data_IF_465269990081
#
_entry.id   IF_465269990081
#
_cell.length_a   1.000
_cell.length_b   1.000
_cell.length_c   1.000
_cell.angle_alpha   90.00
_cell.angle_beta   90.00
_cell.angle_gamma   90.00
#
_symmetry.space_group_name_H-M   'P 1'
#
loop_
_entity.id
_entity.type
_entity.pdbx_description
1 polymer ?
#
# COMPACT_ATOMS: atom_id res chain seq x y z
N UNK A 1 -29.57 3.01 -41.27
CA UNK A 1 -28.32 4.11 -40.47
C UNK A 1 -27.24 3.34 -39.58
N UNK A 2 -26.18 2.90 -39.70
CA UNK A 2 -25.28 2.28 -39.57
C UNK A 2 -24.85 2.91 -38.17
N UNK A 3 -24.82 1.55 -37.37
CA UNK A 3 -24.29 1.84 -36.02
C UNK A 3 -22.39 2.27 -35.70
N UNK A 4 -22.61 2.75 -34.87
CA UNK A 4 -20.95 3.67 -34.41
C UNK A 4 -20.91 2.44 -33.96
N UNK A 5 -19.74 1.40 -34.68
CA UNK A 5 -18.88 0.53 -33.46
C UNK A 5 -17.68 0.82 -32.83
N UNK A 6 -17.28 2.63 -32.90
CA UNK A 6 -16.32 2.82 -31.84
C UNK A 6 -16.65 3.60 -30.95
N UNK A 7 -17.61 3.24 -29.72
CA UNK A 7 -17.67 3.76 -28.62
C UNK A 7 -18.15 3.02 -27.51
N UNK A 8 -16.98 1.63 -28.13
CA UNK A 8 -16.90 1.36 -26.50
C UNK A 8 -15.28 1.58 -26.21
N UNK A 9 -15.24 2.61 -25.63
CA UNK A 9 -14.37 3.29 -24.54
C UNK A 9 -14.09 1.76 -23.46
N UNK A 10 -13.36 0.89 -24.06
CA UNK A 10 -12.43 -0.06 -23.28
C UNK A 10 -11.98 0.77 -21.66
N UNK A 11 -13.42 0.81 -20.50
CA UNK A 11 -12.75 1.44 -19.60
C UNK A 11 -11.53 0.33 -18.52
N UNK A 12 -10.93 0.92 -18.44
CA UNK A 12 -9.55 0.46 -18.09
C UNK A 12 -9.91 -0.17 -16.56
N UNK A 13 -10.11 -1.12 -15.85
CA UNK A 13 -9.77 -1.02 -14.39
C UNK A 13 -9.19 -0.75 -13.80
N UNK A 14 -9.81 0.85 -12.79
CA UNK A 14 -8.41 1.36 -12.45
C UNK A 14 -7.71 0.58 -11.01
N UNK A 15 -8.57 -0.23 -10.79
CA UNK A 15 -8.89 -1.22 -9.41
C UNK A 15 -8.24 -2.51 -10.01
N UNK A 16 -7.59 -3.29 -10.07
CA UNK A 16 -6.74 -4.20 -10.16
C UNK A 16 -7.29 -5.33 -9.53
N UNK A 17 -7.31 -6.47 -9.97
CA UNK A 17 -8.04 -8.06 -9.14
C UNK A 17 -6.69 -7.92 -7.91
N UNK A 18 -7.56 -8.85 -7.02
CA UNK A 18 -6.66 -9.20 -5.85
C UNK A 18 -5.38 -9.80 -6.11
N UNK A 19 -5.40 -10.89 -7.13
CA UNK A 19 -4.14 -11.95 -7.53
C UNK A 19 -3.15 -10.79 -8.41
N UNK A 20 -3.40 -9.26 -9.09
CA UNK A 20 -2.79 -8.78 -9.52
C UNK A 20 -0.88 -8.27 -8.70
N UNK A 21 0.11 -8.81 -9.10
CA UNK A 21 1.26 -8.47 -9.10
C UNK A 21 2.23 -7.82 -10.44
N UNK A 22 2.33 -6.30 -10.69
CA UNK A 22 3.16 -5.94 -11.65
C UNK A 22 4.83 -6.02 -11.60
N UNK A 23 5.24 -5.94 -12.68
CA UNK A 23 6.81 -5.99 -12.12
C UNK A 23 6.89 -5.01 -11.19
N UNK A 24 7.74 -4.78 -10.39
CA UNK A 24 8.15 -4.01 -9.65
C UNK A 24 9.25 -3.30 -9.76
N UNK A 25 8.73 -1.57 -9.72
CA UNK A 25 9.69 -0.93 -10.44
C UNK A 25 10.52 -0.09 -9.45
N UNK A 26 11.99 0.27 -9.14
CA UNK A 26 12.14 0.02 -7.91
C UNK A 26 12.80 1.72 -8.03
N UNK A 27 12.45 2.77 -7.45
CA UNK A 27 12.47 4.55 -7.01
C UNK A 27 13.50 4.78 -6.44
N UNK A 28 14.30 5.91 -6.61
CA UNK A 28 15.29 6.44 -5.31
C UNK A 28 16.36 5.62 -5.73
N UNK A 29 18.09 6.18 -5.45
CA UNK A 29 19.14 5.06 -5.35
C UNK A 29 19.24 4.70 -3.93
N UNK A 30 19.60 3.87 -4.07
CA UNK A 30 19.99 2.60 -2.48
C UNK A 30 19.41 1.59 -2.45
N UNK A 31 20.18 0.56 -1.19
CA UNK A 31 20.21 -0.60 -0.81
C UNK A 31 18.83 -0.91 -0.26
N UNK A 32 18.00 -0.15 0.66
CA UNK A 32 17.08 -0.13 0.81
C UNK A 32 15.82 0.12 0.39
N UNK A 33 14.86 -0.83 0.35
CA UNK A 33 13.50 -0.31 -0.50
C UNK A 33 11.82 -0.81 0.38
N UNK A 34 11.49 -0.06 0.20
CA UNK A 34 10.07 -0.15 1.24
C UNK A 34 9.02 -0.20 0.38
N UNK A 35 7.91 -1.13 0.31
CA UNK A 35 6.79 -1.29 -0.28
C UNK A 35 5.63 -0.60 0.46
N UNK A 36 4.71 -0.02 0.24
CA UNK A 36 3.68 0.26 1.06
C UNK A 36 2.22 -0.32 0.27
N UNK A 37 1.67 -1.09 1.21
CA UNK A 37 0.11 -1.82 1.18
C UNK A 37 -1.15 -0.98 2.10
N UNK A 38 -1.74 0.05 1.85
CA UNK A 38 -2.29 0.65 2.74
C UNK A 38 -3.88 0.58 2.59
N UNK A 39 -4.67 -0.24 2.97
CA UNK A 39 -6.38 -0.55 3.09
C UNK A 39 -6.94 0.67 3.30
N UNK A 40 -8.18 0.81 2.69
CA UNK A 40 -8.86 1.96 2.85
C UNK A 40 -10.40 1.17 2.68
N UNK A 41 -11.37 1.67 3.33
CA UNK A 41 -12.54 1.19 3.12
C UNK A 41 -13.75 2.30 3.91
N UNK A 42 -14.94 2.12 3.62
CA UNK A 42 -15.93 2.45 3.85
C UNK A 42 -16.33 3.60 2.11
N UNK A 43 -15.61 4.04 1.34
CA UNK A 43 -15.42 4.75 0.76
C UNK A 43 -15.86 4.55 -1.04
N UNK A 44 -16.25 3.39 -0.89
CA UNK A 44 -16.61 2.92 -1.71
C UNK A 44 -15.69 2.04 -3.17
N UNK A 45 -15.69 0.65 -3.67
CA UNK A 45 -14.79 0.25 -4.34
C UNK A 45 -15.72 0.94 -5.82
N UNK A 46 -14.42 2.02 -5.63
CA UNK A 46 -14.91 2.66 -6.90
C UNK A 46 -13.95 3.38 -7.66
N UNK A 47 -14.06 3.06 -9.30
CA UNK A 47 -12.87 3.31 -9.96
C UNK A 47 -12.46 4.61 -10.45
N UNK A 48 -13.36 5.11 -10.26
CA UNK A 48 -13.29 6.99 -10.19
C UNK A 48 -12.24 7.89 -9.36
N UNK A 49 -12.65 6.92 -7.82
CA UNK A 49 -12.41 7.38 -7.06
C UNK A 49 -10.89 6.77 -6.64
N UNK A 50 -10.14 6.00 -7.42
CA UNK A 50 -8.81 4.93 -7.72
C UNK A 50 -8.19 5.94 -8.80
N UNK A 51 -8.88 6.18 -9.83
CA UNK A 51 -8.18 7.15 -10.71
C UNK A 51 -7.92 8.12 -10.20
N UNK A 52 -8.74 9.20 -9.15
CA UNK A 52 -8.17 10.22 -8.70
C UNK A 52 -7.05 10.17 -7.70
N UNK A 53 -7.05 9.37 -7.15
CA UNK A 53 -5.85 9.05 -6.39
C UNK A 53 -4.41 8.46 -6.79
N UNK A 54 -4.78 7.79 -7.94
CA UNK A 54 -3.34 7.05 -8.86
C UNK A 54 -3.32 8.62 -9.69
N UNK A 55 -4.07 9.45 -10.00
CA UNK A 55 -3.86 10.39 -10.90
C UNK A 55 -2.57 11.57 -10.04
N UNK A 56 -2.95 11.91 -8.44
CA UNK A 56 -2.01 12.46 -7.48
C UNK A 56 -0.86 11.92 -7.78
N UNK A 57 -0.35 10.41 -7.22
CA UNK A 57 0.48 9.87 -6.81
C UNK A 57 1.23 9.30 -7.93
N UNK A 58 1.09 9.39 -9.56
CA UNK A 58 1.43 8.82 -10.79
C UNK A 58 1.74 10.38 -11.77
N UNK A 59 2.04 11.20 -11.20
CA UNK A 59 1.93 12.65 -11.93
C UNK A 59 3.18 12.60 -13.30
N UNK A 60 4.25 11.60 -12.72
CA UNK A 60 5.60 11.26 -13.54
C UNK A 60 5.88 9.87 -13.82
N UNK A 61 5.68 9.28 -13.10
CA UNK A 61 5.97 7.93 -12.97
C UNK A 61 4.90 6.97 -12.28
N UNK A 62 5.08 6.05 -12.38
CA UNK A 62 3.87 5.11 -12.13
C UNK A 62 4.39 4.70 -10.46
N UNK A 63 4.01 5.88 -9.77
CA UNK A 63 4.66 5.07 -8.42
C UNK A 63 3.65 4.38 -7.18
N UNK A 64 2.41 4.23 -8.09
CA UNK A 64 1.31 3.30 -6.81
C UNK A 64 0.44 2.87 -8.07
N UNK A 65 -0.52 1.86 -7.32
CA UNK A 65 -1.30 0.90 -8.23
C UNK A 65 -2.41 0.22 -7.15
N UNK A 66 -3.71 0.33 -7.42
CA UNK A 66 -4.72 0.42 -6.82
C UNK A 66 -5.61 -1.29 -7.36
N UNK A 67 -5.72 -1.95 -6.20
CA UNK A 67 -6.19 -3.10 -6.20
C UNK A 67 -7.09 -3.72 -5.35
N UNK A 68 -7.81 -4.34 -5.44
CA UNK A 68 -9.31 -5.33 -4.55
C UNK A 68 -8.00 -6.30 -3.61
N UNK A 69 -8.92 -5.93 -2.44
CA UNK A 69 -8.48 -6.64 -1.47
C UNK A 69 -9.86 -7.37 -0.75
N UNK A 70 -10.01 -8.68 -0.69
CA UNK A 70 -10.71 -9.82 -0.24
C UNK A 70 -11.24 -9.15 1.77
N UNK A 71 -10.86 -8.79 2.59
CA UNK A 71 -11.15 -8.47 3.80
C UNK A 71 -11.52 -7.21 3.61
N UNK A 72 -11.27 -6.45 2.69
CA UNK A 72 -12.32 -4.90 2.85
C UNK A 72 -13.73 -5.00 2.60
N UNK A 73 -14.63 -4.33 3.25
CA UNK A 73 -15.79 -4.19 3.06
C UNK A 73 -16.36 -3.51 1.48
N UNK A 74 -15.86 -2.46 1.74
CA UNK A 74 -16.43 -1.24 0.79
C UNK A 74 -15.07 -0.35 0.25
N UNK A 75 -14.16 -0.92 0.04
CA UNK A 75 -12.75 -0.36 -0.25
C UNK A 75 -11.46 -0.93 -1.44
N UNK A 76 -10.38 -0.39 -1.30
CA UNK A 76 -9.21 -1.04 -1.91
C UNK A 76 -8.06 -1.25 -1.38
N UNK A 77 -6.74 -1.26 -1.70
CA UNK A 77 -5.67 -1.06 -1.17
C UNK A 77 -4.85 -0.86 -1.96
N UNK A 78 -4.15 0.74 -1.65
CA UNK A 78 -3.01 1.25 -2.18
C UNK A 78 -2.24 1.08 -2.31
N UNK A 79 -1.18 0.65 -3.59
CA UNK A 79 0.16 -0.75 -2.92
C UNK A 79 0.90 0.49 -4.09
N UNK A 80 2.08 0.51 -3.27
CA UNK A 80 3.69 1.48 -3.53
C UNK A 80 4.58 0.58 -4.20
N UNK A 81 5.21 0.91 -5.42
CA UNK A 81 6.42 0.28 -6.15
C UNK A 81 7.63 0.15 -4.77
N UNK A 82 8.78 -0.21 -5.36
CA UNK A 82 9.73 -0.31 -4.04
C UNK A 82 9.99 0.72 -4.44
N UNK A 83 10.04 1.95 -3.48
CA UNK A 83 11.12 3.33 -3.15
C UNK A 83 11.81 3.47 -1.78
N UNK A 84 12.84 4.26 -2.02
CA UNK A 84 13.70 4.43 -0.81
C UNK A 84 13.24 5.03 -0.10
N UNK A 85 13.27 5.69 1.44
CA UNK A 85 12.68 6.40 2.66
C UNK A 85 12.61 7.27 2.23
N UNK A 86 14.07 8.22 1.35
CA UNK A 86 14.08 9.29 1.13
C UNK A 86 12.73 9.52 -0.25
N UNK A 87 12.75 8.83 -0.80
CA UNK A 87 11.68 9.16 -2.11
C UNK A 87 10.49 9.11 -1.87
N UNK A 88 10.20 8.02 -0.83
CA UNK A 88 8.85 8.25 0.29
C UNK A 88 8.54 9.14 1.15
N UNK A 89 9.22 10.11 1.12
CA UNK A 89 9.48 11.42 2.05
C UNK A 89 9.44 12.59 1.01
N UNK A 90 9.96 12.55 0.12
CA UNK A 90 10.66 13.72 -0.92
C UNK A 90 9.72 13.86 -2.07
N UNK A 91 9.73 12.80 -2.67
CA UNK A 91 8.69 12.93 -3.74
C UNK A 91 7.24 12.19 -3.75
N UNK A 92 7.05 11.55 -3.12
CA UNK A 92 5.42 10.83 -2.77
C UNK A 92 4.96 11.98 -2.46
N UNK A 93 3.53 12.17 -2.79
CA UNK A 93 2.49 12.65 -2.49
C UNK A 93 1.87 12.04 -1.51
N UNK A 94 2.21 11.71 -0.41
CA UNK A 94 1.22 10.76 0.47
C UNK A 94 0.38 11.83 1.17
N UNK A 95 0.77 12.92 1.33
CA UNK A 95 -0.16 13.61 2.11
C UNK A 95 -1.94 14.16 1.14
N UNK A 96 -1.01 14.14 0.20
CA UNK A 96 -2.23 15.07 -0.61
C UNK A 96 -3.22 13.42 -1.29
N UNK A 97 -2.87 12.11 -1.14
CA UNK A 97 -3.51 10.80 -1.51
C UNK A 97 -3.87 10.93 -0.34
N UNK A 98 -3.38 10.63 0.78
CA UNK A 98 -4.30 10.64 2.32
C UNK A 98 -5.42 11.46 2.33
N UNK A 99 -5.32 12.80 2.41
CA UNK A 99 -6.08 13.91 2.59
C UNK A 99 -7.51 13.68 0.68
N UNK A 100 -7.29 13.63 -0.06
CA UNK A 100 -8.02 13.02 -0.79
C UNK A 100 -8.90 11.68 -0.91
N UNK A 101 -8.44 10.51 -0.42
CA UNK A 101 -8.68 9.85 0.42
C UNK A 101 -10.22 9.98 1.30
N UNK A 102 -9.81 10.39 2.50
CA UNK A 102 -10.62 11.53 3.42
C UNK A 102 -11.78 12.36 2.82
N UNK A 103 -11.40 13.17 1.92
CA UNK A 103 -12.04 13.87 1.09
C UNK A 103 -13.36 13.09 0.60
N UNK A 104 -12.85 11.88 0.13
CA UNK A 104 -13.81 10.65 -0.76
C UNK A 104 -14.60 9.83 0.21
N UNK A 105 -14.39 9.94 1.74
CA UNK A 105 -14.89 8.97 2.63
C UNK A 105 -14.52 7.78 3.14
N UNK A 106 -13.29 7.85 2.66
CA UNK A 106 -12.22 6.29 3.07
C UNK A 106 -11.87 6.41 3.92
N UNK A 107 -11.64 5.44 4.97
CA UNK A 107 -10.88 5.13 6.06
C UNK A 107 -10.10 3.95 6.33
N UNK A 108 -9.37 4.15 7.16
CA UNK A 108 -8.10 3.13 7.18
C UNK A 108 -8.21 2.61 8.97
N UNK A 109 -7.46 3.43 9.83
CA UNK A 109 -6.78 3.28 11.42
C UNK A 109 -8.16 3.02 12.14
N UNK A 110 -9.38 3.74 11.75
CA UNK A 110 -10.43 3.24 12.58
C UNK A 110 -11.84 1.90 12.05
N UNK A 111 -11.56 1.37 11.30
CA UNK A 111 -12.50 0.50 10.60
C UNK A 111 -11.46 -1.03 11.13
N UNK A 112 -12.48 -2.21 11.17
CA UNK A 112 -12.22 -3.44 11.82
C UNK A 112 -11.81 -4.31 10.28
N UNK A 113 -11.54 -3.71 8.95
CA UNK A 113 -10.86 -4.74 8.11
C UNK A 113 -9.56 -4.07 7.61
N UNK A 114 -9.28 -2.75 7.81
CA UNK A 114 -7.80 -2.48 7.26
C UNK A 114 -6.75 -2.18 8.17
N UNK A 115 -5.69 -2.37 7.22
CA UNK A 115 -4.25 -2.70 7.59
C UNK A 115 -3.57 -1.55 7.21
N UNK A 116 -2.02 -1.28 7.62
CA UNK A 116 -1.15 -1.05 6.92
C UNK A 116 0.11 -1.96 6.99
N UNK A 117 0.59 -2.10 5.24
CA UNK A 117 1.42 -3.26 5.22
C UNK A 117 2.88 -2.59 4.91
N UNK A 118 4.23 -2.66 5.47
CA UNK A 118 5.40 -2.23 5.16
C UNK A 118 6.27 -3.37 4.52
N UNK A 119 6.37 -3.31 3.97
CA UNK A 119 7.65 -4.30 3.06
C UNK A 119 8.87 -4.16 2.73
N UNK A 120 9.92 -4.72 3.35
CA UNK A 120 11.49 -4.10 2.93
C UNK A 120 12.05 -5.76 1.97
N UNK A 121 12.82 -4.77 0.99
CA UNK A 121 13.39 -6.16 0.72
C UNK A 121 14.89 -6.75 1.53
N UNK A 122 14.63 -7.98 1.43
CA UNK A 122 15.29 -8.90 1.94
C UNK A 122 17.35 -8.69 2.33
N UNK A 123 17.15 -8.07 0.49
CA UNK A 123 18.93 -8.04 0.45
C UNK A 123 19.49 -7.25 1.15
N UNK A 124 18.54 -5.67 1.44
CA UNK A 124 18.85 -4.52 2.37
C UNK A 124 19.45 -5.13 3.91
N UNK A 125 19.32 -6.23 4.08
CA UNK A 125 19.69 -6.82 5.21
C UNK A 125 21.14 -7.57 5.61
N UNK A 126 21.79 -8.12 4.01
CA UNK A 126 22.85 -8.32 3.75
C UNK A 126 23.27 -9.00 2.75
N UNK A 127 24.19 -9.22 2.79
CA UNK A 127 25.05 -9.82 1.37
C UNK A 127 24.73 -11.39 1.18
N UNK A 128 24.62 -12.32 2.51
CA UNK A 128 24.16 -13.62 2.59
C UNK A 128 22.99 -14.00 3.11
N UNK A 129 22.17 -14.98 3.57
CA UNK A 129 21.61 -15.57 3.84
C UNK A 129 21.50 -15.75 5.16
N UNK A 130 22.58 -15.97 5.71
CA UNK A 130 22.88 -15.92 7.68
C UNK A 130 22.92 -14.46 8.37
N UNK A 131 23.65 -13.81 7.24
CA UNK A 131 23.85 -12.21 7.78
C UNK A 131 21.83 -11.54 7.60
N UNK A 132 21.55 -11.62 6.90
CA UNK A 132 19.92 -11.62 6.24
C UNK A 132 18.72 -11.88 7.46
N UNK A 133 19.05 -13.23 8.04
CA UNK A 133 18.25 -14.27 8.88
C UNK A 133 18.93 -13.37 10.51
N UNK A 134 20.07 -13.29 10.35
CA UNK A 134 20.72 -12.27 12.00
C UNK A 134 19.97 -11.06 11.86
N UNK A 135 19.38 -10.45 11.06
CA UNK A 135 19.23 -9.03 11.02
C UNK A 135 17.61 -9.01 10.84
N UNK A 136 16.78 -10.03 10.81
CA UNK A 136 15.25 -10.43 10.53
C UNK A 136 14.90 -10.88 12.41
N UNK A 137 16.00 -11.62 12.94
CA UNK A 137 16.08 -12.01 13.96
C UNK A 137 16.19 -11.30 15.34
N UNK A 138 17.16 -10.19 15.11
CA UNK A 138 17.06 -9.18 15.44
C UNK A 138 15.54 -8.00 15.77
N UNK A 139 14.78 -7.89 14.52
CA UNK A 139 14.12 -7.10 14.52
C UNK A 139 12.63 -8.18 15.12
N UNK A 140 12.48 -9.58 15.16
CA UNK A 140 11.77 -10.42 15.36
C UNK A 140 11.79 -9.61 17.25
N UNK A 141 13.14 -9.91 17.53
CA UNK A 141 13.20 -9.77 19.08
C UNK A 141 12.99 -8.45 19.03
N UNK A 142 13.28 -7.25 18.63
CA UNK A 142 13.01 -5.91 18.67
C UNK A 142 11.61 -5.98 18.92
N UNK A 143 10.55 -6.45 18.22
CA UNK A 143 8.84 -6.44 18.41
C UNK A 143 9.21 -7.35 19.63
N UNK A 144 9.11 -8.52 19.83
CA UNK A 144 8.79 -9.48 21.10
C UNK A 144 9.29 -8.03 22.24
N UNK A 145 10.42 -7.75 22.20
CA UNK A 145 10.89 -6.76 23.34
C UNK A 145 10.34 -5.67 23.76
N UNK A 146 9.56 -5.31 22.59
CA UNK A 146 9.18 -3.75 22.86
C UNK A 146 7.10 -4.07 22.56
N UNK A 147 6.69 -4.87 22.33
CA UNK A 147 4.94 -5.14 22.39
C UNK A 147 4.08 -4.42 22.73
N UNK A 148 4.28 -3.76 24.18
CA UNK A 148 3.44 -2.86 24.62
C UNK A 148 3.27 -1.05 23.79
N UNK A 149 4.50 -1.10 23.29
CA UNK A 149 4.95 0.32 22.88
C UNK A 149 4.83 0.12 21.26
N UNK A 150 4.66 -0.74 20.82
CA UNK A 150 4.22 -1.52 19.45
C UNK A 150 2.97 -1.43 19.15
N UNK A 151 2.29 -1.67 20.12
CA UNK A 151 0.72 -2.20 20.11
C UNK A 151 0.34 -0.94 20.75
N UNK A 152 0.93 0.15 21.66
CA UNK A 152 -0.18 1.27 21.33
C UNK A 152 0.28 2.22 20.09
N UNK A 153 1.47 2.30 19.69
CA UNK A 153 1.77 2.84 18.31
C UNK A 153 0.83 2.29 17.17
N UNK A 154 0.81 1.26 17.17
CA UNK A 154 -0.14 0.75 15.88
C UNK A 154 -1.48 0.82 15.96
N UNK A 155 -1.88 1.49 17.30
CA UNK A 155 -3.44 1.67 17.76
C UNK A 155 -4.26 0.21 17.31
N UNK A 156 -3.78 -0.81 17.59
CA UNK A 156 -5.01 -2.34 17.49
C UNK A 156 -5.73 -2.32 18.81
N UNK A 157 -6.31 -3.17 18.20
CA UNK A 157 -7.45 -3.50 19.56
C UNK A 157 -7.03 -4.15 19.78
N UNK A 158 -6.93 -5.46 20.94
CA UNK A 158 -6.25 -6.79 22.06
C UNK A 158 -6.83 -7.78 21.12
N UNK A 159 -8.11 -7.28 20.35
CA UNK A 159 -8.73 -8.60 19.53
C UNK A 159 -8.19 -8.83 18.57
N UNK A 160 -7.60 -7.79 17.59
CA UNK A 160 -7.14 -7.95 16.64
C UNK A 160 -5.85 -8.32 16.83
N UNK A 161 -5.08 -7.73 17.89
CA UNK A 161 -3.38 -8.28 17.96
C UNK A 161 -3.37 -9.83 18.35
N UNK A 162 -4.54 -10.59 18.51
CA UNK A 162 -4.76 -12.10 19.37
C UNK A 162 -5.05 -13.02 17.88
N UNK A 163 -4.87 -12.48 16.89
CA UNK A 163 -5.16 -12.77 15.69
C UNK A 163 -4.58 -13.33 14.85
N UNK A 164 -3.07 -12.88 15.37
CA UNK A 164 -1.55 -12.74 14.41
C UNK A 164 -0.70 -13.67 15.04
#
# INVERSE_FOLDING_TARGET
MPYCERCFDEFEDEIEEYGYKPTPIFYGNGKRYFGVELEVDEGGKDNDNAAALKSIANVHEENIYIKSDGSLEDGFEIVSHPMTLEYHTEEMNWKEILREAVAMGYRSHQTSTCGLHIHVNRNAFGDNQAEQEDVISRILFFVEKHWNELFTFSRRSSYNMSRW
#
